data_IF_677361581038
#
_entry.id   IF_677361581038
#
_cell.length_a   1.000
_cell.length_b   1.000
_cell.length_c   1.000
_cell.angle_alpha   90.00
_cell.angle_beta   90.00
_cell.angle_gamma   90.00
#
_symmetry.space_group_name_H-M   'P 1'
#
loop_
_entity.id
_entity.type
_entity.pdbx_description
1 polymer ?
#
# COMPACT_ATOMS: atom_id res chain seq x y z
N UNK A 1 -25.04 -1.06 13.31
CA UNK A 1 -23.97 -0.67 13.59
C UNK A 1 -24.32 1.04 13.45
N UNK A 2 -23.08 1.86 14.49
CA UNK A 2 -23.25 3.07 14.51
C UNK A 2 -22.28 3.67 13.32
N UNK A 3 -21.65 4.56 13.26
CA UNK A 3 -21.06 5.87 12.35
C UNK A 3 -19.75 5.41 12.95
N UNK A 4 -18.98 5.24 14.17
CA UNK A 4 -18.00 5.19 14.50
C UNK A 4 -17.19 3.79 14.16
N UNK A 5 -17.98 2.82 14.42
CA UNK A 5 -17.84 1.03 14.49
C UNK A 5 -17.69 0.81 12.74
N UNK A 6 -18.46 1.92 11.98
CA UNK A 6 -18.45 1.33 10.24
C UNK A 6 -17.04 2.51 10.15
N UNK A 7 -16.76 3.48 10.40
CA UNK A 7 -15.73 3.86 10.34
C UNK A 7 -14.36 3.48 10.44
N UNK A 8 -14.07 2.57 11.35
CA UNK A 8 -13.61 2.10 12.12
C UNK A 8 -12.87 0.91 10.91
N UNK A 9 -13.88 0.21 10.86
CA UNK A 9 -13.72 -0.97 9.79
C UNK A 9 -13.55 -0.36 8.72
N UNK A 10 -14.16 0.44 8.12
CA UNK A 10 -13.76 1.04 6.65
C UNK A 10 -12.27 1.68 6.45
N UNK A 11 -11.92 2.17 8.00
CA UNK A 11 -10.52 3.07 7.48
C UNK A 11 -9.22 1.24 7.47
N UNK A 12 -9.62 0.06 8.17
CA UNK A 12 -9.02 -0.34 8.00
C UNK A 12 -9.20 -1.53 6.78
N UNK A 13 -10.58 -1.85 6.17
CA UNK A 13 -10.61 -2.23 4.36
C UNK A 13 -9.90 -1.72 3.61
N UNK A 14 -9.92 0.17 3.97
CA UNK A 14 -9.15 0.94 3.04
C UNK A 14 -7.74 0.64 2.93
N UNK A 15 -7.02 0.20 4.40
CA UNK A 15 -5.76 0.06 4.53
C UNK A 15 -5.09 -1.50 3.78
N UNK A 16 -5.81 -2.53 3.87
CA UNK A 16 -6.23 -3.51 3.21
C UNK A 16 -6.10 -3.37 1.53
N UNK A 17 -7.03 -2.62 1.23
CA UNK A 17 -7.43 -2.76 0.17
C UNK A 17 -6.01 -1.81 -0.71
N UNK A 18 -5.37 -0.76 -0.09
CA UNK A 18 -4.19 -0.55 -0.25
C UNK A 18 -2.98 -1.10 -0.39
N UNK A 19 -2.47 -2.34 0.50
CA UNK A 19 -1.71 -3.60 0.22
C UNK A 19 -2.33 -3.96 -0.92
N UNK A 20 -3.24 -3.87 -1.77
CA UNK A 20 -3.52 -4.66 -3.12
C UNK A 20 -2.95 -3.90 -4.50
N UNK A 21 -4.01 -2.58 -3.88
CA UNK A 21 -4.00 -1.39 -5.36
C UNK A 21 -4.10 -0.25 -4.58
N UNK A 22 -3.48 0.95 -5.19
CA UNK A 22 -3.08 2.19 -4.72
C UNK A 22 -4.39 3.14 -5.46
N UNK A 23 -4.60 3.01 -6.20
CA UNK A 23 -5.58 3.47 -7.49
C UNK A 23 -6.79 2.85 -7.50
N UNK A 24 -8.06 2.43 -6.42
CA UNK A 24 -9.36 1.54 -6.74
C UNK A 24 -10.06 2.06 -7.49
N UNK A 25 -11.09 1.92 -8.29
CA UNK A 25 -12.22 2.29 -9.05
C UNK A 25 -13.32 2.48 -7.89
N UNK A 26 -14.31 3.30 -8.38
CA UNK A 26 -15.48 3.70 -7.94
C UNK A 26 -16.14 2.33 -7.35
N UNK A 27 -16.18 1.85 -8.84
CA UNK A 27 -17.50 0.85 -8.55
C UNK A 27 -16.74 -0.11 -7.08
N UNK A 28 -15.63 -0.19 -7.12
CA UNK A 28 -14.91 -1.57 -6.19
C UNK A 28 -15.19 -0.67 -4.58
N UNK A 29 -15.13 0.93 -4.97
CA UNK A 29 -15.13 1.44 -3.20
C UNK A 29 -16.74 1.13 -3.12
N UNK A 30 -17.28 1.11 -3.51
CA UNK A 30 -19.00 1.01 -3.69
C UNK A 30 -19.12 -0.02 -3.50
N UNK A 31 -18.76 -1.47 -3.82
CA UNK A 31 -18.92 -2.95 -3.35
C UNK A 31 -18.28 -2.97 -2.02
N UNK A 32 -17.24 -2.54 -1.37
CA UNK A 32 -16.36 -2.03 -0.66
C UNK A 32 -17.69 -1.44 0.61
N UNK A 33 -18.00 -0.32 0.30
CA UNK A 33 -19.53 -0.05 1.22
C UNK A 33 -20.54 -0.44 1.37
N UNK A 34 -21.17 -1.32 0.60
CA UNK A 34 -21.90 -2.23 0.89
C UNK A 34 -21.99 -3.44 1.08
N UNK A 35 -20.81 -3.85 0.88
CA UNK A 35 -20.10 -4.85 2.52
C UNK A 35 -20.05 -4.61 3.56
N UNK A 36 -19.96 -3.63 3.85
CA UNK A 36 -19.64 -3.09 5.44
C UNK A 36 -21.05 -2.85 5.88
N UNK A 37 -21.99 -1.63 5.22
CA UNK A 37 -22.88 -1.63 5.49
C UNK A 37 -24.51 -1.53 3.83
N UNK A 38 -24.90 -2.78 4.22
CA UNK A 38 -26.14 -2.92 3.03
C UNK A 38 -27.20 -1.99 3.05
N UNK A 39 -27.20 -1.26 3.91
CA UNK A 39 -28.57 -0.46 4.09
C UNK A 39 -28.22 1.27 3.79
N UNK A 40 -26.85 1.17 3.08
CA UNK A 40 -26.19 2.53 2.21
C UNK A 40 -27.33 2.71 0.94
N UNK A 41 -28.06 3.91 1.01
CA UNK A 41 -28.68 4.53 0.13
C UNK A 41 -27.55 4.81 -0.97
N UNK A 42 -28.13 5.57 -2.20
CA UNK A 42 -26.75 6.08 -2.89
C UNK A 42 -25.88 7.38 -2.67
N UNK A 43 -26.87 8.10 -2.59
CA UNK A 43 -26.49 10.06 -1.70
C UNK A 43 -25.54 9.66 -1.22
N UNK A 44 -25.20 8.49 0.34
CA UNK A 44 -24.28 8.30 1.21
C UNK A 44 -22.94 8.00 0.76
N UNK A 45 -23.64 6.90 -0.82
CA UNK A 45 -21.80 5.67 -1.13
C UNK A 45 -21.26 6.36 -1.73
N UNK A 46 -22.05 7.76 -2.74
CA UNK A 46 -21.32 8.87 -3.34
C UNK A 46 -20.36 9.62 -2.69
N UNK A 47 -21.15 10.16 -1.50
CA UNK A 47 -20.82 11.26 -0.44
C UNK A 47 -18.93 10.53 0.36
N UNK A 48 -19.08 8.86 0.70
CA UNK A 48 -18.29 7.94 1.29
C UNK A 48 -17.38 7.59 0.04
N UNK A 49 -17.73 7.52 -0.91
CA UNK A 49 -16.52 7.47 -2.39
C UNK A 49 -15.44 8.73 -2.39
N UNK A 50 -15.86 9.84 -2.03
CA UNK A 50 -15.34 11.22 -1.89
C UNK A 50 -14.37 10.87 -0.78
N UNK A 51 -14.82 10.08 0.63
CA UNK A 51 -14.29 10.30 1.27
C UNK A 51 -13.32 9.17 1.61
N UNK A 52 -13.37 8.27 0.43
CA UNK A 52 -12.56 6.99 0.44
C UNK A 52 -11.13 7.42 -0.62
N UNK A 53 -11.39 8.18 -2.11
CA UNK A 53 -10.84 8.83 -2.31
C UNK A 53 -9.68 9.45 -2.01
N UNK A 54 -10.25 10.37 -0.89
CA UNK A 54 -8.90 11.49 -0.11
C UNK A 54 -8.62 10.61 0.73
N UNK A 55 -8.68 9.68 1.72
CA UNK A 55 -7.64 8.80 2.22
C UNK A 55 -6.92 7.87 0.99
N UNK A 56 -7.31 7.56 0.01
CA UNK A 56 -6.25 7.25 -1.01
C UNK A 56 -5.08 8.05 -1.31
N UNK A 57 -5.56 9.27 -1.59
CA UNK A 57 -4.57 10.78 -2.06
C UNK A 57 -3.63 10.58 -0.72
N UNK A 58 -4.17 10.52 0.76
CA UNK A 58 -3.01 10.48 1.76
C UNK A 58 -2.47 9.63 2.06
N UNK A 59 -3.10 8.34 1.44
CA UNK A 59 -1.82 6.79 1.85
C UNK A 59 -0.77 7.17 0.95
N UNK A 60 -1.43 7.61 -0.43
CA UNK A 60 0.19 7.48 -1.26
C UNK A 60 1.03 8.98 -1.14
N UNK A 61 0.58 9.85 -0.91
CA UNK A 61 1.41 10.94 -0.21
C UNK A 61 2.18 10.47 0.69
N UNK A 62 1.67 10.07 1.84
CA UNK A 62 2.68 9.47 2.90
C UNK A 62 3.49 8.15 2.75
N UNK A 63 3.63 7.11 1.78
CA UNK A 63 3.87 6.40 1.52
C UNK A 63 5.11 6.47 0.49
N UNK A 64 4.64 7.09 -0.78
CA UNK A 64 5.59 8.10 -1.46
C UNK A 64 6.83 9.18 -0.45
N UNK A 65 6.77 9.77 0.34
CA UNK A 65 7.52 10.19 1.07
C UNK A 65 8.34 9.53 1.98
N UNK A 66 7.86 8.24 2.83
CA UNK A 66 8.40 7.16 3.49
C UNK A 66 9.15 6.75 2.39
N UNK A 67 8.75 6.58 1.44
CA UNK A 67 9.65 5.94 -0.05
C UNK A 67 11.18 6.96 0.20
N UNK A 68 10.53 8.16 0.09
CA UNK A 68 11.84 9.25 -0.99
C UNK A 68 13.14 9.27 0.82
N UNK A 69 12.33 9.34 1.82
CA UNK A 69 13.50 9.93 2.83
C UNK A 69 13.99 8.37 3.29
N UNK A 70 13.45 7.22 2.96
CA UNK A 70 14.71 6.00 3.11
C UNK A 70 15.42 6.20 2.33
N UNK A 71 14.86 6.24 0.63
CA UNK A 71 15.79 6.37 0.06
C UNK A 71 16.99 7.46 -0.33
N UNK A 72 16.72 8.19 0.32
CA UNK A 72 18.12 9.46 0.85
C UNK A 72 18.65 8.83 1.52
N UNK A 73 17.98 8.15 2.91
CA UNK A 73 18.75 7.83 3.72
C UNK A 73 20.19 6.91 3.39
N UNK A 74 19.46 5.83 2.17
CA UNK A 74 20.68 4.90 1.62
C UNK A 74 21.15 5.49 0.57
N UNK A 75 21.25 6.56 -0.38
CA UNK A 75 21.84 7.10 -0.98
C UNK A 75 23.07 8.02 -0.45
N UNK A 76 22.51 8.67 0.68
CA UNK A 76 24.13 8.70 1.69
C UNK A 76 24.73 8.09 2.47
N UNK A 77 24.51 6.72 2.70
CA UNK A 77 25.10 5.62 2.69
C UNK A 77 26.11 4.98 1.42
N UNK A 78 25.49 4.72 0.65
CA UNK A 78 26.34 4.77 -0.54
C UNK A 78 26.82 5.38 -1.67
N UNK A 79 26.97 6.60 -0.90
CA UNK A 79 27.32 7.58 -1.95
C UNK A 79 28.46 7.57 -2.68
N UNK A 80 28.73 7.63 -4.21
CA UNK A 80 29.76 6.99 -5.37
C UNK A 80 29.44 5.66 -5.82
N UNK A 81 28.64 4.78 -5.42
CA UNK A 81 28.07 4.22 -6.02
C UNK A 81 26.91 4.19 -7.39
N UNK A 82 27.73 3.71 -8.82
CA UNK A 82 27.16 3.52 -10.23
C UNK A 82 25.02 3.21 -9.96
N UNK A 83 24.63 3.57 -10.34
CA UNK A 83 23.21 3.64 -10.10
C UNK A 83 22.89 1.97 -10.58
N UNK A 84 24.05 1.77 -11.21
CA UNK A 84 23.80 0.44 -12.16
C UNK A 84 24.32 -1.13 -10.99
N UNK A 85 25.01 -0.45 -10.37
CA UNK A 85 25.88 -1.26 -8.97
C UNK A 85 24.80 -1.40 -7.48
N UNK A 86 24.09 0.17 -7.79
CA UNK A 86 22.90 0.23 -6.86
C UNK A 86 21.68 -0.76 -6.79
N UNK A 87 21.35 -0.95 -8.01
CA UNK A 87 20.26 -1.72 -8.58
C UNK A 87 20.56 -3.04 -8.31
N UNK A 88 21.79 -3.42 -8.53
CA UNK A 88 21.72 -4.88 -8.13
C UNK A 88 22.00 -5.17 -6.48
N UNK A 89 22.42 -4.09 -5.59
CA UNK A 89 22.70 -4.60 -4.31
C UNK A 89 21.17 -4.49 -3.52
N UNK A 90 20.29 -3.86 -4.22
CA UNK A 90 19.00 -3.73 -3.32
C UNK A 90 18.14 -4.71 -3.08
N UNK A 91 18.15 -5.75 -3.72
CA UNK A 91 17.67 -6.79 -3.13
C UNK A 91 18.18 -7.38 -1.82
N UNK A 92 19.93 -7.47 -1.70
CA UNK A 92 20.49 -7.43 -0.35
C UNK A 92 20.13 -6.18 0.91
N UNK A 93 19.78 -4.94 0.16
CA UNK A 93 20.08 -4.23 1.04
C UNK A 93 18.11 -3.94 1.85
N UNK A 94 17.68 -4.19 1.14
CA UNK A 94 15.68 -4.32 1.97
C UNK A 94 15.84 -5.13 2.23
N UNK A 95 15.77 -5.38 3.52
CA UNK A 95 14.99 -6.59 4.37
C UNK A 95 13.75 -6.45 4.41
N UNK A 96 13.35 -7.92 4.76
CA UNK A 96 11.65 -7.77 5.14
C UNK A 96 11.04 -6.78 6.06
N UNK A 97 12.24 -6.70 7.47
CA UNK A 97 11.91 -6.07 8.35
C UNK A 97 12.09 -4.61 7.55
N UNK A 98 12.55 -3.78 6.70
CA UNK A 98 12.24 -2.55 6.27
C UNK A 98 10.85 -2.42 5.78
N UNK A 99 10.20 -3.63 5.08
CA UNK A 99 9.23 -3.63 4.11
C UNK A 99 8.06 -3.69 5.22
N UNK A 100 8.23 -4.38 6.35
CA UNK A 100 7.23 -4.52 7.88
C UNK A 100 7.42 -3.16 8.09
N UNK A 101 8.29 -2.16 8.55
CA UNK A 101 8.54 -0.84 8.78
C UNK A 101 7.56 0.21 7.87
N UNK A 102 8.13 -0.09 6.28
CA UNK A 102 7.32 1.25 5.93
C UNK A 102 5.57 1.00 5.83
N UNK A 103 5.21 -0.46 5.83
CA UNK A 103 4.15 -0.76 5.34
C UNK A 103 3.60 -0.69 6.91
N UNK A 104 3.74 -0.28 8.43
CA UNK A 104 3.65 -0.80 9.41
C UNK A 104 2.31 -0.05 9.67
N UNK A 105 1.92 0.94 9.35
CA UNK A 105 0.91 1.58 9.63
C UNK A 105 -0.55 0.71 8.30
N UNK A 106 -0.06 0.19 7.66
CA UNK A 106 -1.13 -0.61 6.62
C UNK A 106 -1.12 -2.08 6.81
N UNK A 107 -0.17 -2.44 7.44
CA UNK A 107 -0.49 -4.06 8.30
C UNK A 107 -0.59 -3.83 9.85
N UNK A 108 -0.89 -3.16 10.25
CA UNK A 108 -1.45 -2.83 11.61
C UNK A 108 -3.06 -3.14 11.66
N UNK A 109 -3.79 -3.68 10.35
CA UNK A 109 -5.03 -3.76 10.22
C UNK A 109 -4.92 -5.37 9.76
N UNK A 110 -4.33 -6.12 9.44
CA UNK A 110 -3.68 -7.33 9.45
C UNK A 110 -3.96 -8.26 10.66
N UNK A 111 -4.63 -9.11 10.21
CA UNK A 111 -4.45 -10.18 11.70
C UNK A 111 -2.30 -11.11 11.50
N UNK A 112 -2.21 -10.54 12.68
CA UNK A 112 -0.48 -11.31 13.02
C UNK A 112 0.09 -12.39 12.26
N UNK A 113 -1.24 -13.82 12.75
CA UNK A 113 -1.49 -15.11 13.08
C UNK A 113 -0.97 -15.54 10.98
N UNK A 114 -1.86 -15.15 10.76
CA UNK A 114 -2.11 -14.81 9.54
C UNK A 114 -0.89 -14.04 8.29
N UNK A 115 -0.75 -13.31 8.52
CA UNK A 115 0.52 -12.65 8.00
C UNK A 115 1.62 -13.36 8.07
N UNK A 116 2.12 -14.01 9.28
CA UNK A 116 3.33 -14.42 9.28
C UNK A 116 3.74 -15.91 8.93
N UNK A 117 2.71 -16.46 8.58
CA UNK A 117 2.52 -17.23 7.20
C UNK A 117 2.26 -17.38 6.05
N UNK A 118 2.24 -16.38 5.93
CA UNK A 118 1.91 -15.84 4.02
C UNK A 118 3.10 -15.37 3.30
N UNK A 119 4.17 -16.45 3.03
CA UNK A 119 5.34 -16.25 2.60
C UNK A 119 4.77 -15.47 0.74
N UNK A 120 3.66 -16.18 0.30
CA UNK A 120 3.37 -15.17 -0.83
C UNK A 120 3.38 -13.89 -0.63
N UNK A 121 2.19 -13.51 -0.09
CA UNK A 121 2.08 -12.31 -0.07
C UNK A 121 3.09 -11.40 1.02
N UNK A 122 3.72 -12.03 2.10
CA UNK A 122 5.05 -10.82 2.23
C UNK A 122 6.19 -10.74 1.14
N UNK A 123 6.31 -11.79 0.09
CA UNK A 123 7.49 -11.68 -0.76
C UNK A 123 6.62 -10.61 -1.99
N UNK A 124 5.47 -10.48 -2.16
CA UNK A 124 4.81 -9.64 -3.11
C UNK A 124 4.72 -8.09 -2.88
N UNK A 125 4.66 -8.40 -1.17
CA UNK A 125 4.71 -6.51 -0.58
C UNK A 125 6.40 -6.33 -0.59
N UNK A 126 7.46 -7.51 -0.36
CA UNK A 126 8.82 -6.98 -0.37
C UNK A 126 9.15 -6.87 -1.76
N UNK A 127 8.72 -7.53 -2.91
CA UNK A 127 9.25 -7.06 -4.32
C UNK A 127 8.76 -5.43 -4.52
N UNK A 128 7.20 -5.53 -4.19
CA UNK A 128 6.42 -4.01 -4.41
C UNK A 128 7.42 -2.74 -3.53
N UNK A 129 7.91 -2.97 -2.30
CA UNK A 129 8.85 -1.98 -1.64
C UNK A 129 9.99 -1.97 -2.20
N UNK A 130 10.92 -3.09 -2.66
CA UNK A 130 11.74 -2.94 -3.36
C UNK A 130 12.31 -2.27 -4.41
N UNK A 131 10.89 -2.35 -5.20
CA UNK A 131 10.89 -1.78 -6.73
C UNK A 131 10.26 0.10 -6.23
N UNK A 132 9.83 -0.24 -4.96
CA UNK A 132 9.40 1.35 -4.85
C UNK A 132 10.99 2.26 -4.37
N UNK A 133 11.41 1.54 -3.76
CA UNK A 133 12.91 2.02 -3.17
C UNK A 133 13.32 2.76 -4.32
N UNK A 134 13.99 1.28 -5.35
CA UNK A 134 14.58 1.69 -6.65
C UNK A 134 13.93 3.19 -7.13
N UNK A 135 12.62 3.27 -7.49
CA UNK A 135 12.24 4.48 -7.68
C UNK A 135 12.60 5.44 -6.85
N UNK A 136 12.66 5.31 -5.52
CA UNK A 136 12.95 6.51 -4.70
C UNK A 136 14.38 6.83 -5.04
N UNK A 137 15.29 5.92 -5.03
CA UNK A 137 16.82 6.18 -5.26
C UNK A 137 17.27 6.54 -7.05
N UNK A 138 16.67 5.96 -7.83
CA UNK A 138 16.96 6.44 -9.22
C UNK A 138 15.83 7.93 -9.35
N UNK A 139 15.23 8.94 -8.30
CA UNK A 139 14.76 9.91 -8.64
C UNK A 139 15.87 11.44 -7.76
N UNK A 140 16.93 10.38 -7.48
CA UNK A 140 18.29 11.51 -7.14
C UNK A 140 19.34 11.66 -7.92
N UNK A 141 18.88 10.38 -9.14
CA UNK A 141 20.69 10.08 -10.23
C UNK A 141 19.30 10.49 -11.61
N UNK A 142 18.24 10.89 -11.80
CA UNK A 142 17.63 11.03 -13.19
C UNK A 142 17.25 12.44 -12.96
N UNK A 143 17.75 13.45 -13.61
CA UNK A 143 16.47 14.27 -13.47
C UNK A 143 15.66 14.54 -14.10
N UNK A 144 14.40 15.05 -13.31
CA UNK A 144 12.99 15.16 -13.41
C UNK A 144 12.13 13.87 -13.35
N UNK A 145 13.07 13.14 -12.50
CA UNK A 145 12.27 11.64 -12.94
C UNK A 145 11.01 11.89 -11.75
N UNK A 146 9.31 10.83 -12.52
CA UNK A 146 8.24 11.70 -12.02
C UNK A 146 8.16 10.47 -11.00
N UNK A 147 8.27 10.28 -9.74
CA UNK A 147 7.68 9.66 -8.87
C UNK A 147 6.75 9.05 -8.58
N UNK A 148 5.83 9.74 -8.53
CA UNK A 148 4.34 9.62 -8.23
C UNK A 148 4.03 8.46 -9.48
N UNK A 149 4.04 9.03 -10.65
CA UNK A 149 3.90 8.21 -11.77
C UNK A 149 4.46 6.73 -11.96
N UNK A 150 5.99 7.06 -11.49
CA UNK A 150 6.11 4.98 -11.51
C UNK A 150 6.18 4.76 -10.64
N UNK A 151 5.83 4.98 -9.39
CA UNK A 151 5.10 4.28 -8.39
C UNK A 151 3.51 3.32 -8.80
N UNK A 152 2.74 4.58 -9.36
CA UNK A 152 1.28 3.75 -10.05
C UNK A 152 1.80 2.41 -10.41
N UNK A 153 2.65 2.14 -11.61
CA UNK A 153 2.92 1.10 -12.41
C UNK A 153 3.16 -0.25 -11.48
N UNK A 154 3.41 0.40 -9.98
CA UNK A 154 3.34 -1.17 -9.35
C UNK A 154 2.61 -1.72 -9.03
N UNK A 155 1.43 -1.16 -9.12
CA UNK A 155 -0.50 -2.14 -8.31
C UNK A 155 0.00 -3.52 -9.02
N UNK A 156 -0.03 -3.59 -10.44
CA UNK A 156 0.41 -5.64 -11.06
C UNK A 156 1.20 -6.22 -9.81
N UNK A 157 2.40 -5.69 -8.75
CA UNK A 157 2.96 -6.45 -7.97
C UNK A 157 2.21 -6.74 -6.47
N UNK A 158 1.03 -6.44 -6.42
CA UNK A 158 0.40 -6.83 -5.16
C UNK A 158 -1.22 -6.83 -5.27
N UNK A 159 -1.48 -7.06 -6.77
CA UNK A 159 -2.88 -7.36 -7.14
C UNK A 159 -2.99 -8.70 -6.09
N UNK A 160 -2.27 -10.00 -6.24
CA UNK A 160 -2.35 -11.29 -5.75
C UNK A 160 -2.61 -11.26 -4.23
N UNK A 161 -1.59 -10.06 -3.87
CA UNK A 161 -2.11 -10.13 -2.16
C UNK A 161 -3.47 -10.29 -1.31
N UNK A 162 -2.97 -11.08 -0.46
CA UNK A 162 -4.49 -11.80 -0.04
C UNK A 162 -4.18 -11.83 1.42
N UNK A 163 -4.57 -10.76 2.28
CA UNK A 163 -4.00 -11.08 4.14
C UNK A 163 -5.56 -10.93 4.50
N UNK A 164 -5.86 -11.60 5.93
CA UNK A 164 -6.69 -11.59 6.29
C UNK A 164 -6.61 -10.15 7.79
N UNK A 165 -7.95 -9.62 7.59
CA UNK A 165 -8.49 -8.38 8.58
C UNK A 165 -8.28 -8.85 9.58
N UNK A 166 -7.96 -7.83 10.76
CA UNK A 166 -7.47 -7.84 12.11
C UNK A 166 -8.83 -8.37 12.77
N UNK A 167 -10.04 -7.67 12.13
CA UNK A 167 -12.11 -8.24 12.19
C UNK A 167 -12.09 -9.21 11.80
N UNK A 168 -11.28 -10.51 11.47
CA UNK A 168 -11.77 -11.56 9.84
C UNK A 168 -12.82 -11.23 8.95
N UNK A 169 -12.88 -9.94 8.37
CA UNK A 169 -14.43 -9.48 7.31
C UNK A 169 -13.95 -10.14 6.20
N UNK A 170 -12.20 -9.69 6.20
CA UNK A 170 -12.13 -10.39 4.96
C UNK A 170 -12.89 -9.57 3.42
N UNK A 171 -13.07 -8.46 3.37
CA UNK A 171 -14.06 -7.98 2.45
C UNK A 171 -13.60 -7.52 1.30
N UNK A 172 -12.12 -6.78 1.15
CA UNK A 172 -11.89 -6.25 0.27
C UNK A 172 -11.06 -7.85 -0.61
N UNK A 173 -10.92 -8.94 -0.15
CA UNK A 173 -10.35 -10.51 -0.69
C UNK A 173 -11.91 -11.22 -1.38
N UNK A 174 -13.23 -10.89 -0.74
CA UNK A 174 -14.59 -12.08 -1.52
C UNK A 174 -14.92 -10.53 -2.28
N UNK A 175 -14.26 -9.52 -3.02
CA UNK A 175 -14.48 -9.18 -3.84
C UNK A 175 -14.50 -9.55 -5.45
N UNK A 176 -14.01 -10.52 -5.11
CA UNK A 176 -13.44 -11.12 -6.76
C UNK A 176 -14.59 -11.78 -7.75
#
# INVERSE_FOLDING_TARGET
MDKEEFNKILIDELKLLFLKTRSPSDDFLEILLKSINPAMNYSQIEEYIKICKGKFSDFRYNYKKEILNKARNLEGYFRNIKLEEFESLLNDIITENDCRQILASHLSCVYKESFEGNEVSLNELTNFVTKSMLIGIKSFYIPNFNVKEELKKLDYCTSSVRLQSRYHTNIVYNMD
#
